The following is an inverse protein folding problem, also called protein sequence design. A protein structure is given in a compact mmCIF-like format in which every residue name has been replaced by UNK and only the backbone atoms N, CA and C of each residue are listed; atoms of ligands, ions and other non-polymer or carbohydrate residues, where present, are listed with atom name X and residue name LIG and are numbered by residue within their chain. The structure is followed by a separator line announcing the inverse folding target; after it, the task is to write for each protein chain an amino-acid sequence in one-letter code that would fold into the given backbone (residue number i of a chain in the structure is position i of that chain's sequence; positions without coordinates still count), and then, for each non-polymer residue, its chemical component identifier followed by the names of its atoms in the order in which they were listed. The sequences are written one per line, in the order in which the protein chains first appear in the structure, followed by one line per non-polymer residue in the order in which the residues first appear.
data_IF_949370806796
#
_entry.id   IF_949370806796
#
_cell.length_a   1.000
_cell.length_b   1.000
_cell.length_c   1.000
_cell.angle_alpha   90.00
_cell.angle_beta   90.00
_cell.angle_gamma   90.00
#
_symmetry.space_group_name_H-M   'P 1'
#
loop_
_entity.id
_entity.type
_entity.pdbx_description
1 polymer ?
#
# COMPACT_ATOMS: atom_id res chain seq x y z
N UNK A 1 5.40 1.32 -10.14
CA UNK A 1 6.56 2.29 -10.62
C UNK A 1 6.43 3.10 -12.06
N UNK A 2 6.59 4.08 -12.17
CA UNK A 2 6.52 4.14 -13.68
C UNK A 2 8.23 4.32 -14.17
N UNK A 3 9.37 3.90 -13.65
CA UNK A 3 10.54 3.81 -13.75
C UNK A 3 10.58 2.59 -13.57
N UNK A 4 11.62 1.70 -14.06
CA UNK A 4 12.43 0.83 -13.27
C UNK A 4 13.31 0.89 -12.49
N UNK A 5 13.74 0.02 -11.52
CA UNK A 5 14.85 0.53 -10.52
C UNK A 5 16.65 0.72 -11.60
N UNK A 6 16.52 -0.31 -12.54
CA UNK A 6 17.92 -0.12 -13.53
C UNK A 6 17.95 0.99 -14.69
N UNK A 7 16.59 1.73 -14.72
CA UNK A 7 16.50 2.62 -15.71
C UNK A 7 17.10 3.40 -14.89
N UNK A 8 16.57 3.81 -13.41
CA UNK A 8 17.03 5.09 -12.55
C UNK A 8 18.47 4.70 -12.03
N UNK A 9 19.13 3.62 -12.05
CA UNK A 9 20.43 3.40 -11.49
C UNK A 9 21.17 3.61 -12.99
N UNK A 10 20.83 3.38 -14.40
CA UNK A 10 21.61 3.25 -15.30
C UNK A 10 21.98 5.41 -15.39
N UNK A 11 20.88 5.97 -15.56
CA UNK A 11 20.96 7.55 -15.30
C UNK A 11 21.33 8.11 -14.35
N UNK A 12 21.38 7.39 -13.01
CA UNK A 12 22.59 8.10 -12.09
C UNK A 12 23.92 7.85 -12.43
N UNK A 13 24.23 6.62 -12.87
CA UNK A 13 25.90 5.83 -13.20
C UNK A 13 26.76 6.80 -14.25
N UNK A 14 25.78 7.42 -15.34
CA UNK A 14 25.83 7.73 -16.24
C UNK A 14 26.32 9.98 -16.04
N UNK A 15 25.54 9.97 -15.04
CA UNK A 15 25.60 11.37 -14.63
C UNK A 15 25.97 11.78 -13.47
N UNK A 16 27.77 11.95 -12.77
CA UNK A 16 28.02 12.75 -11.87
C UNK A 16 27.15 13.34 -10.80
N UNK A 17 26.72 13.49 -9.95
CA UNK A 17 25.91 14.53 -8.65
C UNK A 17 26.44 15.52 -8.50
N UNK A 18 27.24 15.90 -8.86
CA UNK A 18 27.86 17.22 -8.90
C UNK A 18 27.82 17.83 -10.18
N UNK A 19 27.45 17.27 -11.52
CA UNK A 19 26.90 17.84 -12.51
C UNK A 19 25.68 18.25 -12.37
N UNK A 20 24.56 17.39 -11.63
CA UNK A 20 23.20 18.07 -11.09
C UNK A 20 23.63 19.03 -10.30
N UNK A 21 24.01 18.91 -9.04
CA UNK A 21 24.31 20.13 -8.30
C UNK A 21 25.05 21.25 -8.32
N UNK A 22 25.94 21.45 -9.49
CA UNK A 22 26.76 22.19 -9.99
C UNK A 22 26.03 23.30 -10.81
N UNK A 23 24.87 23.00 -10.89
CA UNK A 23 23.84 23.94 -11.87
C UNK A 23 22.87 24.92 -11.00
N UNK A 24 23.31 25.03 -9.52
CA UNK A 24 22.66 25.34 -8.28
C UNK A 24 23.49 26.29 -7.41
N UNK A 25 24.43 25.72 -7.35
CA UNK A 25 26.16 25.91 -6.42
C UNK A 25 27.23 26.42 -7.11
N UNK A 26 28.11 27.30 -6.38
CA UNK A 26 29.55 27.39 -6.56
C UNK A 26 30.48 26.49 -6.01
N UNK A 27 31.31 26.02 -6.29
CA UNK A 27 31.80 24.95 -5.56
C UNK A 27 33.14 25.26 -4.85
N UNK A 28 33.55 25.46 -3.81
CA UNK A 28 34.49 26.20 -2.69
C UNK A 28 35.65 24.97 -3.35
N UNK A 29 36.51 26.21 -4.03
CA UNK A 29 38.17 25.53 -4.55
C UNK A 29 39.11 25.08 -3.56
N UNK A 30 38.79 25.29 -2.39
CA UNK A 30 39.49 25.09 -1.46
C UNK A 30 39.19 23.69 -0.57
N UNK A 31 38.37 23.47 -0.77
CA UNK A 31 37.73 22.16 0.01
C UNK A 31 37.53 20.76 -1.12
N UNK A 32 37.20 21.38 -2.20
CA UNK A 32 36.80 20.40 -3.41
C UNK A 32 38.29 19.68 -4.28
N UNK A 33 37.99 18.75 -4.49
CA UNK A 33 39.07 17.52 -4.97
C UNK A 33 38.42 16.86 -5.99
N UNK A 34 37.99 17.59 -6.83
CA UNK A 34 38.03 16.64 -8.70
C UNK A 34 38.02 15.31 -8.62
N UNK A 35 39.29 14.91 -8.69
CA UNK A 35 39.94 13.77 -9.27
C UNK A 35 39.11 12.61 -8.25
N UNK A 36 38.70 13.31 -6.94
CA UNK A 36 38.00 12.10 -5.84
C UNK A 36 36.78 12.18 -6.25
N UNK A 37 36.33 12.91 -6.87
CA UNK A 37 34.72 13.10 -6.59
C UNK A 37 33.84 14.12 -5.74
N UNK A 38 34.74 14.57 -4.76
CA UNK A 38 35.05 15.10 -4.07
C UNK A 38 34.67 16.36 -3.87
N UNK A 39 33.23 17.01 -3.55
CA UNK A 39 32.78 18.49 -3.94
C UNK A 39 32.15 19.41 -2.44
N UNK A 40 32.67 20.54 -2.83
CA UNK A 40 31.82 21.51 -1.33
C UNK A 40 31.73 22.28 -1.70
N UNK A 41 30.19 23.16 -0.96
CA UNK A 41 29.37 25.21 -1.44
C UNK A 41 28.96 24.73 0.01
N UNK A 42 28.50 25.98 -0.09
CA UNK A 42 27.43 26.62 0.71
C UNK A 42 26.70 26.12 0.32
N UNK A 43 25.59 25.62 1.20
CA UNK A 43 24.16 25.04 1.20
C UNK A 43 23.24 25.44 0.72
N UNK A 44 22.14 25.28 -0.08
CA UNK A 44 21.57 25.70 -1.27
C UNK A 44 20.06 25.99 -0.34
N UNK A 45 19.75 25.05 0.90
CA UNK A 45 18.81 24.54 1.04
C UNK A 45 18.70 25.58 2.71
N UNK A 46 19.71 26.03 3.42
CA UNK A 46 20.27 27.11 3.84
C UNK A 46 21.05 28.17 4.03
N UNK A 47 20.94 29.26 4.65
CA UNK A 47 22.00 30.39 4.45
C UNK A 47 22.68 30.31 5.62
N UNK A 48 24.10 30.43 4.64
CA UNK A 48 25.28 29.98 5.06
C UNK A 48 26.59 30.50 4.80
N UNK A 49 27.87 30.86 5.65
CA UNK A 49 29.12 31.44 5.00
C UNK A 49 30.66 30.94 4.77
N UNK A 50 30.36 29.41 5.26
CA UNK A 50 31.41 28.37 5.64
C UNK A 50 30.81 27.13 4.92
N UNK A 51 31.45 26.34 3.73
CA UNK A 51 30.81 25.48 2.97
C UNK A 51 30.46 23.86 3.65
N UNK A 52 29.63 23.70 4.16
CA UNK A 52 28.94 22.39 4.86
C UNK A 52 28.05 21.75 4.37
N UNK A 53 28.18 21.71 2.65
CA UNK A 53 27.63 21.05 1.32
C UNK A 53 28.41 20.25 1.07
N UNK A 54 28.20 18.87 1.40
CA UNK A 54 29.27 17.84 0.47
C UNK A 54 28.48 17.14 -0.33
N UNK A 55 29.23 16.60 -1.53
CA UNK A 55 28.39 15.75 -2.49
C UNK A 55 29.44 14.63 -3.09
N UNK A 56 29.71 14.00 -3.15
CA UNK A 56 30.38 12.63 -3.20
C UNK A 56 30.00 11.48 -5.08
N UNK A 57 30.81 12.26 -5.62
CA UNK A 57 30.24 11.48 -7.13
C UNK A 57 30.09 10.13 -7.11
N UNK A 58 31.39 9.31 -6.61
CA UNK A 58 30.80 8.04 -6.25
C UNK A 58 30.07 7.12 -5.75
N UNK A 59 29.97 8.15 -4.95
CA UNK A 59 28.34 7.51 -4.07
C UNK A 59 26.82 7.67 -4.45
N UNK A 60 27.04 8.90 -5.46
CA UNK A 60 25.60 9.61 -6.04
C UNK A 60 24.90 10.22 -5.08
N UNK A 61 25.67 10.88 -3.75
CA UNK A 61 24.66 11.39 -2.85
C UNK A 61 25.38 12.82 -2.07
N UNK A 62 24.71 13.35 -1.59
CA UNK A 62 24.99 14.84 -0.98
C UNK A 62 24.72 14.66 0.38
N UNK A 63 25.29 15.27 1.33
CA UNK A 63 24.76 15.36 2.69
C UNK A 63 25.54 17.15 2.93
N UNK A 64 24.44 17.69 3.54
CA UNK A 64 25.11 19.00 4.66
C UNK A 64 25.07 18.68 5.81
N UNK A 65 26.69 19.15 6.70
CA UNK A 65 26.82 18.87 8.14
C UNK A 65 25.80 19.95 9.19
N UNK A 66 25.77 21.30 8.01
CA UNK A 66 25.06 22.40 8.56
C UNK A 66 23.39 22.27 9.17
N UNK A 67 22.63 21.67 8.25
CA UNK A 67 21.22 21.26 8.64
C UNK A 67 20.54 19.85 8.09
N UNK A 68 21.85 18.97 8.11
CA UNK A 68 21.28 17.63 7.87
C UNK A 68 20.44 17.10 6.60
N UNK A 69 20.32 17.87 6.04
CA UNK A 69 19.54 17.60 4.36
C UNK A 69 20.71 16.58 4.01
N UNK A 70 19.92 15.69 3.07
CA UNK A 70 20.43 14.31 2.42
C UNK A 70 20.12 14.01 1.23
N UNK A 71 20.73 13.43 0.39
CA UNK A 71 19.47 12.71 -1.11
C UNK A 71 20.74 12.79 -1.68
N UNK A 72 19.90 11.84 -3.05
CA UNK A 72 20.50 11.84 -4.60
C UNK A 72 20.19 12.93 -5.67
N UNK A 73 20.56 12.28 -6.99
CA UNK A 73 19.62 13.71 -7.93
C UNK A 73 18.41 13.59 -7.46
N UNK A 74 17.66 12.72 -7.99
CA UNK A 74 16.48 12.99 -7.83
C UNK A 74 15.83 13.85 -6.48
N UNK A 75 16.29 13.53 -5.34
CA UNK A 75 16.04 14.13 -4.06
C UNK A 75 16.88 15.29 -4.15
N UNK A 76 17.37 16.05 -4.63
CA UNK A 76 18.23 17.34 -5.05
C UNK A 76 16.97 18.24 -5.89
N UNK A 77 16.93 17.39 -6.63
CA UNK A 77 16.07 18.22 -7.65
C UNK A 77 14.53 18.38 -7.03
N UNK A 78 14.20 17.28 -6.44
CA UNK A 78 12.64 17.82 -6.03
C UNK A 78 12.78 18.36 -4.76
N UNK A 79 13.62 18.54 -3.67
CA UNK A 79 13.48 19.23 -2.72
C UNK A 79 13.99 21.17 -3.11
N UNK A 80 15.04 21.18 -3.85
CA UNK A 80 15.49 22.63 -4.36
C UNK A 80 14.50 23.17 -5.42
N UNK A 81 14.20 22.42 -6.13
CA UNK A 81 13.89 22.93 -8.06
C UNK A 81 12.33 22.70 -7.78
N UNK A 82 11.20 21.87 -6.92
CA UNK A 82 10.69 21.87 -6.76
C UNK A 82 9.75 20.87 -7.73
N UNK A 83 10.64 20.50 -8.41
CA UNK A 83 10.38 19.25 -9.39
C UNK A 83 9.74 17.74 -9.17
N UNK A 84 7.90 17.42 -9.52
CA UNK A 84 7.99 16.18 -9.73
C UNK A 84 8.84 15.29 -9.32
N UNK A 85 8.89 14.23 -9.01
CA UNK A 85 10.03 12.88 -9.53
C UNK A 85 10.15 12.54 -10.57
N UNK A 86 8.91 12.32 -11.66
CA UNK A 86 8.76 12.30 -12.59
C UNK A 86 9.88 13.38 -13.74
N UNK A 87 9.20 14.61 -13.31
CA UNK A 87 10.52 15.55 -14.05
C UNK A 87 11.75 15.49 -13.83
N UNK A 88 12.23 15.01 -12.61
CA UNK A 88 13.61 15.23 -12.10
C UNK A 88 14.08 13.90 -12.48
N UNK A 89 13.74 12.75 -12.99
CA UNK A 89 14.30 12.02 -13.64
C UNK A 89 14.12 12.19 -14.55
N UNK A 90 13.42 12.45 -15.84
CA UNK A 90 13.71 12.85 -17.29
C UNK A 90 14.63 13.88 -17.04
N UNK A 91 15.33 14.81 -16.04
CA UNK A 91 16.26 15.89 -16.17
C UNK A 91 17.75 15.45 -16.11
N UNK A 92 17.20 14.23 -15.04
CA UNK A 92 18.47 13.71 -15.13
C UNK A 92 18.91 12.65 -16.15
N UNK A 93 17.75 12.37 -17.24
CA UNK A 93 18.17 11.18 -18.26
C UNK A 93 18.26 12.12 -19.14
N UNK A 94 17.67 13.26 -19.35
CA UNK A 94 18.21 14.41 -20.62
C UNK A 94 19.96 14.94 -20.25
N UNK A 95 20.44 15.18 -19.25
CA UNK A 95 21.59 15.05 -18.83
C UNK A 95 22.55 13.84 -19.15
N UNK A 96 21.82 12.43 -18.87
CA UNK A 96 22.65 11.01 -19.64
C UNK A 96 22.95 10.64 -20.51
N UNK A 97 21.55 11.71 -21.45
CA UNK A 97 21.90 11.29 -23.07
C UNK A 97 21.06 10.24 -22.95
N UNK A 98 20.36 9.94 -22.32
CA UNK A 98 19.15 8.12 -22.00
C UNK A 98 18.06 8.58 -22.96
N UNK A 99 17.75 8.08 -23.70
CA UNK A 99 15.92 8.20 -24.00
C UNK A 99 15.36 7.93 -22.46
N UNK A 100 14.41 8.75 -22.36
CA UNK A 100 13.18 7.77 -21.53
C UNK A 100 12.54 6.60 -21.85
N UNK A 101 12.50 5.89 -20.90
CA UNK A 101 11.13 5.03 -21.36
C UNK A 101 9.92 5.18 -22.39
N UNK A 102 9.73 4.72 -22.97
CA UNK A 102 8.49 4.26 -24.14
C UNK A 102 6.72 4.95 -22.67
N UNK A 103 6.46 5.52 -22.88
CA UNK A 103 5.03 5.71 -21.45
C UNK A 103 4.10 4.65 -22.17
N UNK A 104 4.42 3.68 -20.96
CA UNK A 104 3.26 2.28 -21.05
C UNK A 104 1.56 3.38 -20.78
N UNK A 105 1.32 3.56 -22.10
CA UNK A 105 -0.03 3.99 -21.66
C UNK A 105 -1.61 3.04 -21.25
N UNK A 106 -0.89 1.94 -20.89
CA UNK A 106 -1.95 0.60 -20.73
C UNK A 106 -1.55 0.71 -19.31
N UNK A 107 0.03 0.38 -18.99
CA UNK A 107 0.05 0.44 -17.88
C UNK A 107 -0.37 1.85 -16.76
N UNK A 108 -0.50 2.87 -17.27
CA UNK A 108 -1.33 4.11 -16.50
C UNK A 108 -2.55 3.94 -16.43
N UNK A 109 -3.75 3.53 -17.48
CA UNK A 109 -4.88 3.53 -17.80
C UNK A 109 -5.11 2.28 -16.88
N UNK A 110 -4.15 0.88 -16.48
CA UNK A 110 -4.35 -0.01 -15.32
C UNK A 110 -4.16 0.50 -14.15
N UNK A 111 -3.03 1.00 -13.79
CA UNK A 111 -2.78 1.98 -12.70
C UNK A 111 -4.08 2.93 -11.93
N UNK A 112 -4.74 3.92 -12.77
CA UNK A 112 -5.97 4.74 -12.91
C UNK A 112 -7.22 3.89 -12.43
N UNK A 113 -7.72 2.65 -13.22
CA UNK A 113 -8.90 1.68 -13.14
C UNK A 113 -8.30 1.20 -11.58
N UNK A 114 -7.36 0.54 -11.10
CA UNK A 114 -7.17 0.17 -9.89
C UNK A 114 -7.21 0.88 -8.69
N UNK A 115 -6.94 2.16 -9.12
CA UNK A 115 -7.01 3.64 -7.89
C UNK A 115 -8.66 3.88 -7.72
N UNK A 116 -9.28 4.08 -8.98
CA UNK A 116 -10.77 3.97 -8.45
C UNK A 116 -11.36 2.82 -8.57
N UNK A 117 -11.00 1.26 -8.46
CA UNK A 117 -11.54 0.38 -7.74
C UNK A 117 -11.02 0.42 -6.57
N UNK A 118 -10.20 0.74 -5.65
CA UNK A 118 -9.53 0.69 -4.51
C UNK A 118 -10.51 1.83 -3.76
N UNK A 119 -10.93 3.01 -4.40
CA UNK A 119 -12.16 3.96 -3.83
C UNK A 119 -13.76 3.43 -3.29
N UNK A 120 -13.69 2.38 -4.54
CA UNK A 120 -15.35 1.99 -4.33
C UNK A 120 -15.16 0.89 -2.99
N UNK A 121 -13.96 0.25 -2.79
CA UNK A 121 -13.44 -0.54 -1.57
C UNK A 121 -13.62 0.07 -0.32
N UNK A 122 -12.95 1.21 -0.28
CA UNK A 122 -12.86 1.96 0.86
C UNK A 122 -13.96 2.64 0.80
N UNK A 123 -15.38 2.82 0.12
CA UNK A 123 -16.71 3.47 0.39
C UNK A 123 -17.37 1.75 0.59
N UNK A 124 -16.76 0.76 -0.02
CA UNK A 124 -17.86 -0.54 0.91
C UNK A 124 -17.40 -0.77 2.18
N UNK A 125 -15.86 -0.40 2.25
CA UNK A 125 -15.44 -0.99 3.93
C UNK A 125 -16.20 0.30 4.84
N UNK A 126 -16.60 1.86 4.43
CA UNK A 126 -17.46 2.96 5.51
C UNK A 126 -18.51 2.37 5.40
N UNK A 127 -19.63 1.49 4.34
CA UNK A 127 -20.72 1.48 4.77
C UNK A 127 -20.94 -0.04 5.50
N UNK A 128 -19.85 -0.84 5.71
CA UNK A 128 -19.74 -1.93 6.45
C UNK A 128 -19.81 -1.71 8.19
N UNK A 129 -18.75 -0.71 8.12
CA UNK A 129 -19.01 -0.26 9.10
C UNK A 129 -19.84 0.77 10.11
N UNK A 130 -20.24 1.15 9.14
CA UNK A 130 -21.47 2.59 9.63
C UNK A 130 -22.64 1.37 9.74
N UNK A 131 -23.07 0.00 9.47
CA UNK A 131 -24.02 -1.29 9.40
C UNK A 131 -23.65 -1.95 10.56
N UNK A 132 -22.46 -2.26 10.70
CA UNK A 132 -21.75 -2.36 12.14
C UNK A 132 -22.49 -1.83 13.54
N UNK A 133 -22.70 -0.37 13.40
CA UNK A 133 -22.77 0.43 14.64
C UNK A 133 -24.58 0.96 14.57
N UNK A 134 -24.92 0.70 13.25
CA UNK A 134 -26.82 0.73 13.16
C UNK A 134 -27.46 -0.52 14.22
N UNK A 135 -28.25 -0.07 13.78
CA UNK A 135 -29.63 -1.26 15.29
C UNK A 135 -29.52 -2.55 14.58
N UNK A 136 -29.35 -2.85 13.33
CA UNK A 136 -29.02 -3.95 12.76
C UNK A 136 -27.79 -4.75 12.90
N UNK A 137 -26.72 -4.04 13.40
CA UNK A 137 -25.23 -4.72 13.34
C UNK A 137 -25.34 -5.29 14.87
N UNK A 138 -26.10 -5.15 15.83
CA UNK A 138 -26.76 -5.39 16.95
C UNK A 138 -25.88 -6.72 17.36
N UNK A 139 -26.36 -8.05 16.19
CA UNK A 139 -26.16 -9.65 16.72
C UNK A 139 -24.76 -9.40 16.75
N UNK A 140 -24.54 -9.09 15.36
CA UNK A 140 -22.62 -8.64 15.04
C UNK A 140 -22.05 -8.34 16.43
N UNK A 141 -22.52 -7.12 16.92
CA UNK A 141 -21.81 -6.40 18.08
C UNK A 141 -21.83 -7.50 19.00
N UNK A 142 -22.91 -7.88 19.31
CA UNK A 142 -22.75 -9.29 21.01
C UNK A 142 -21.83 -10.06 20.28
N UNK A 143 -21.92 -10.83 19.07
CA UNK A 143 -20.89 -11.98 18.42
C UNK A 143 -19.51 -11.77 19.01
N UNK A 144 -19.19 -10.36 18.55
CA UNK A 144 -17.60 -9.89 18.22
C UNK A 144 -17.46 -9.34 20.06
N UNK A 145 -17.99 -8.95 21.03
CA UNK A 145 -17.88 -8.45 22.20
C UNK A 145 -17.71 -10.27 23.10
N UNK A 146 -18.70 -11.18 22.51
CA UNK A 146 -18.68 -12.28 23.64
C UNK A 146 -17.36 -13.27 22.85
N UNK A 147 -16.47 -13.01 21.57
CA UNK A 147 -15.20 -13.48 20.84
C UNK A 147 -14.14 -12.65 21.66
N UNK A 148 -14.61 -11.40 22.59
CA UNK A 148 -13.79 -10.88 23.45
C UNK A 148 -12.70 -9.80 23.05
N UNK A 149 -13.39 -9.32 21.43
CA UNK A 149 -13.13 -8.26 21.00
C UNK A 149 -12.89 -6.83 20.89
N UNK A 150 -12.55 -5.97 21.81
CA UNK A 150 -12.72 -4.64 22.14
C UNK A 150 -13.38 -3.93 21.17
N UNK A 151 -14.15 -2.26 21.38
CA UNK A 151 -14.28 -1.57 20.41
C UNK A 151 -13.18 -1.12 19.59
N UNK A 152 -11.76 -0.58 20.63
CA UNK A 152 -10.59 -0.53 20.06
C UNK A 152 -10.17 -1.25 18.70
N UNK A 153 -9.92 -2.26 19.05
CA UNK A 153 -9.72 -3.51 17.91
C UNK A 153 -10.69 -3.57 16.69
N UNK A 154 -12.35 -3.40 17.37
CA UNK A 154 -12.63 -3.69 15.73
C UNK A 154 -12.46 -2.56 15.09
N UNK A 155 -12.75 -1.31 15.52
CA UNK A 155 -12.56 0.01 14.62
C UNK A 155 -11.01 -0.40 14.69
N UNK A 156 -9.99 -0.40 14.92
CA UNK A 156 -8.43 -0.31 14.51
C UNK A 156 -8.41 -1.64 13.24
N UNK A 157 -9.19 -2.89 12.73
CA UNK A 157 -8.94 -3.69 11.86
C UNK A 157 -10.41 -3.23 10.80
N UNK A 158 -11.10 -2.21 11.61
CA UNK A 158 -12.05 -2.05 10.49
C UNK A 158 -13.38 -2.94 10.29
N UNK A 159 -13.52 -3.55 11.16
CA UNK A 159 -14.79 -4.95 11.29
C UNK A 159 -15.98 -3.82 10.89
N UNK A 160 -16.74 -4.88 10.13
CA UNK A 160 -17.92 -3.93 9.92
C UNK A 160 -19.19 -5.56 9.51
N UNK A 161 -20.33 -4.96 9.11
CA UNK A 161 -21.19 -5.90 8.98
C UNK A 161 -21.80 -5.67 7.78
N UNK A 162 -22.42 -6.52 7.12
CA UNK A 162 -23.32 -6.78 5.66
C UNK A 162 -25.19 -7.34 6.47
N UNK A 163 -25.32 -6.70 6.17
CA UNK A 163 -26.91 -6.90 6.33
C UNK A 163 -27.82 -7.69 5.63
N UNK A 164 -28.83 -8.48 6.47
CA UNK A 164 -29.49 -9.54 5.64
C UNK A 164 -30.23 -8.25 4.28
N UNK A 165 -29.85 -8.45 3.32
CA UNK A 165 -30.08 -7.56 2.19
C UNK A 165 -29.60 -7.80 1.27
N UNK A 166 -30.35 -8.04 -0.07
CA UNK A 166 -30.05 -8.55 -1.56
C UNK A 166 -28.91 -6.99 -2.52
N UNK A 167 -29.35 -5.90 -2.12
CA UNK A 167 -29.48 -4.95 -2.51
C UNK A 167 -28.65 -3.57 -1.61
N UNK A 168 -28.41 -3.61 -0.68
CA UNK A 168 -28.13 -2.82 0.27
C UNK A 168 -27.09 -1.78 0.33
N UNK A 169 -25.72 -2.60 -0.48
CA UNK A 169 -24.19 -2.37 -0.65
C UNK A 169 -24.62 -1.61 -2.20
N UNK A 170 -24.92 -2.64 -2.89
CA UNK A 170 -25.27 -2.17 -4.46
C UNK A 170 -25.62 -0.68 -4.18
N UNK A 171 -27.05 -0.37 -3.46
CA UNK A 171 -27.96 0.72 -3.85
C UNK A 171 -26.83 1.85 -3.22
N UNK A 172 -26.34 1.90 -1.98
CA UNK A 172 -25.31 2.62 -1.34
C UNK A 172 -24.04 3.31 -2.07
N UNK A 173 -23.76 2.26 -3.05
CA UNK A 173 -22.58 2.57 -3.79
C UNK A 173 -23.45 3.50 -5.73
N UNK A 174 -24.33 2.78 -5.87
CA UNK A 174 -25.04 3.04 -7.17
C UNK A 174 -25.70 4.91 -6.63
N UNK A 175 -26.02 4.58 -5.34
CA UNK A 175 -26.34 6.18 -5.26
C UNK A 175 -25.20 7.44 -4.78
N UNK A 176 -24.08 7.02 -4.80
CA UNK A 176 -22.56 8.06 -5.02
C UNK A 176 -21.95 7.61 -6.22
N UNK A 177 -22.70 7.40 -7.29
CA UNK A 177 -22.19 7.51 -8.53
C UNK A 177 -21.58 6.57 -8.87
N UNK A 178 -21.40 5.54 -8.19
CA UNK A 178 -20.28 4.13 -8.84
C UNK A 178 -20.84 3.06 -9.27
N UNK A 179 -20.70 2.99 -10.90
CA UNK A 179 -21.19 2.75 -11.85
C UNK A 179 -20.94 0.54 -12.05
N UNK A 180 -22.25 0.10 -12.23
CA UNK A 180 -22.49 -1.00 -12.03
C UNK A 180 -21.02 -2.16 -12.46
N UNK A 181 -20.30 -2.20 -13.71
CA UNK A 181 -19.38 -2.34 -13.98
C UNK A 181 -17.85 -2.32 -12.82
N UNK A 182 -17.77 -1.24 -12.13
CA UNK A 182 -16.82 -1.28 -11.18
C UNK A 182 -17.30 -1.99 -9.79
N UNK A 183 -18.99 -1.74 -9.38
CA UNK A 183 -19.16 -2.87 -8.07
C UNK A 183 -19.07 -4.31 -9.13
N UNK A 184 -18.94 -5.12 -9.58
CA UNK A 184 -18.97 -6.11 -10.75
C UNK A 184 -17.44 -6.19 -10.62
N UNK A 185 -16.64 -5.57 -10.86
CA UNK A 185 -14.90 -5.67 -10.73
C UNK A 185 -14.40 -5.53 -9.59
N UNK A 186 -14.92 -4.90 -8.29
CA UNK A 186 -14.35 -5.35 -6.75
C UNK A 186 -15.14 -6.31 -6.44
N UNK A 187 -15.69 -7.53 -6.93
CA UNK A 187 -16.57 -8.77 -6.63
C UNK A 187 -17.59 -8.63 -5.43
N UNK A 188 -17.98 -7.24 -5.14
CA UNK A 188 -19.05 -6.82 -4.21
C UNK A 188 -20.52 -7.68 -4.55
N UNK A 189 -20.63 -7.79 -6.06
CA UNK A 189 -22.11 -8.75 -6.13
C UNK A 189 -21.78 -9.71 -6.78
N UNK A 190 -22.90 -10.44 -6.82
CA UNK A 190 -23.29 -11.80 -7.53
C UNK A 190 -23.76 -11.69 -8.58
N UNK A 191 -23.20 -11.63 -9.96
CA UNK A 191 -23.48 -11.50 -10.89
C UNK A 191 -23.36 -12.59 -12.11
N UNK A 192 -23.65 -12.63 -13.17
CA UNK A 192 -23.86 -13.46 -14.45
C UNK A 192 -24.91 -14.04 -15.22
N UNK A 193 -24.75 -14.46 -16.36
CA UNK A 193 -25.57 -15.12 -17.37
C UNK A 193 -26.67 -15.89 -16.95
N UNK A 194 -26.45 -16.78 -15.61
CA UNK A 194 -27.78 -17.50 -14.92
C UNK A 194 -28.03 -16.13 -13.61
N UNK A 195 -27.90 -14.86 -13.44
CA UNK A 195 -28.11 -14.62 -12.66
C UNK A 195 -28.61 -13.11 -13.38
N UNK A 196 -30.43 -12.66 -13.43
CA UNK A 196 -30.95 -11.92 -14.11
C UNK A 196 -30.60 -10.49 -13.47
N UNK A 197 -30.56 -10.17 -12.34
CA UNK A 197 -30.33 -9.33 -11.18
C UNK A 197 -29.27 -9.43 -10.51
N UNK A 198 -28.23 -8.65 -10.64
CA UNK A 198 -26.92 -8.80 -9.60
C UNK A 198 -27.28 -8.70 -8.15
N UNK A 199 -26.83 -9.13 -7.36
CA UNK A 199 -27.16 -9.19 -5.78
C UNK A 199 -26.11 -8.86 -5.25
N UNK A 200 -25.99 -8.05 -4.09
CA UNK A 200 -24.82 -8.25 -2.85
C UNK A 200 -24.52 -9.45 -2.58
N UNK A 201 -23.02 -9.66 -2.94
CA UNK A 201 -22.10 -11.21 -2.37
C UNK A 201 -22.29 -11.00 -0.67
N UNK A 202 -22.12 -10.30 -0.25
CA UNK A 202 -21.92 -10.55 1.21
C UNK A 202 -23.77 -9.77 1.84
N UNK A 203 -24.30 -11.31 2.47
CA UNK A 203 -25.58 -10.96 3.46
C UNK A 203 -25.22 -11.30 4.80
N UNK A 204 -25.55 -10.97 5.65
CA UNK A 204 -25.71 -11.23 7.31
C UNK A 204 -24.35 -11.77 7.53
N UNK A 205 -23.40 -10.76 7.39
CA UNK A 205 -22.31 -11.61 7.90
C UNK A 205 -21.31 -10.17 8.61
N UNK A 206 -20.47 -10.75 9.32
CA UNK A 206 -19.59 -10.03 10.00
C UNK A 206 -18.16 -9.70 8.74
N UNK A 207 -17.92 -8.66 8.45
CA UNK A 207 -16.77 -8.11 7.27
C UNK A 207 -15.72 -8.07 8.19
N UNK A 208 -14.82 -8.68 7.71
CA UNK A 208 -12.94 -8.61 7.32
C UNK A 208 -12.14 -8.07 6.47
N UNK A 209 -12.55 -6.28 6.31
CA UNK A 209 -11.70 -5.79 5.36
C UNK A 209 -9.96 -6.28 5.16
N UNK A 210 -10.04 -6.63 3.69
CA UNK A 210 -8.40 -7.43 3.86
C UNK A 210 -7.55 -6.19 2.67
N UNK A 211 -6.41 -5.87 3.49
CA UNK A 211 -5.89 -4.41 3.03
C UNK A 211 -4.73 -5.19 2.08
N UNK A 212 -4.27 -4.49 1.34
CA UNK A 212 -2.86 -4.59 0.54
C UNK A 212 -1.81 -4.69 1.25
N UNK A 213 -0.57 -4.98 0.80
CA UNK A 213 0.93 -4.34 1.53
C UNK A 213 1.07 -2.91 1.82
N UNK A 214 0.41 -2.26 1.74
CA UNK A 214 -0.15 -0.90 1.81
C UNK A 214 -1.10 -0.19 2.59
N UNK A 215 -2.11 -1.06 3.09
CA UNK A 215 -2.59 -1.16 4.02
C UNK A 215 -4.17 -0.71 3.23
N UNK A 216 -4.28 -0.49 2.05
CA UNK A 216 -5.19 0.11 1.09
C UNK A 216 -6.47 -1.07 1.00
N UNK A 217 -7.84 -1.61 1.28
CA UNK A 217 -8.57 -2.37 1.76
C UNK A 217 -9.03 -3.17 -0.15
N UNK A 218 -8.40 -4.59 -0.70
CA UNK A 218 -8.53 -4.86 -2.02
C UNK A 218 -9.80 -6.13 -1.25
N UNK A 219 -10.39 -6.39 -0.58
CA UNK A 219 -11.14 -8.02 -0.66
C UNK A 219 -11.81 -7.53 0.76
N UNK A 220 -12.61 -8.45 0.73
CA UNK A 220 -13.22 -8.75 2.00
C UNK A 220 -13.13 -10.56 2.47
N UNK A 221 -13.33 -10.43 3.70
CA UNK A 221 -13.81 -11.81 4.53
C UNK A 221 -15.11 -11.71 4.88
N UNK A 222 -16.19 -12.67 5.03
CA UNK A 222 -17.15 -12.39 5.37
C UNK A 222 -17.49 -13.50 6.43
N UNK A 223 -17.87 -13.49 7.69
CA UNK A 223 -18.41 -14.76 8.48
C UNK A 223 -20.19 -14.33 8.45
N UNK A 224 -20.55 -15.56 8.44
CA UNK A 224 -22.08 -16.30 8.65
C UNK A 224 -22.25 -15.82 9.76
N UNK A 225 -23.44 -15.07 10.26
CA UNK A 225 -23.97 -14.98 11.68
C UNK A 225 -25.46 -16.14 11.91
N UNK A 226 -25.95 -16.39 10.40
CA UNK A 226 -26.65 -17.67 10.21
C UNK A 226 -25.86 -19.13 10.86
N UNK A 227 -25.94 -19.95 11.53
CA UNK A 227 -25.99 -21.17 11.75
C UNK A 227 -25.87 -22.06 10.54
N UNK A 228 -27.06 -22.01 9.59
CA UNK A 228 -27.53 -22.53 8.77
C UNK A 228 -26.63 -22.07 6.90
N UNK A 229 -26.03 -21.02 7.52
CA UNK A 229 -25.11 -20.79 5.79
C UNK A 229 -24.71 -21.47 5.35
N UNK A 230 -24.81 -21.54 3.72
CA UNK A 230 -24.15 -22.60 2.99
C UNK A 230 -22.37 -22.45 3.47
N UNK A 231 -21.63 -21.35 3.90
CA UNK A 231 -20.62 -21.23 4.13
C UNK A 231 -20.26 -20.21 5.34
N UNK A 232 -19.74 -20.87 6.32
CA UNK A 232 -19.17 -19.98 7.65
C UNK A 232 -18.64 -18.91 7.59
N UNK A 233 -17.24 -18.83 6.39
CA UNK A 233 -16.85 -18.02 6.25
C UNK A 233 -16.61 -17.68 4.47
N UNK A 234 -17.13 -17.24 3.82
CA UNK A 234 -16.93 -16.39 2.50
C UNK A 234 -15.79 -15.18 1.85
N UNK A 235 -15.12 -15.30 1.11
CA UNK A 235 -14.31 -14.40 0.62
C UNK A 235 -14.71 -13.73 -0.39
N UNK A 236 -14.31 -12.75 -0.73
CA UNK A 236 -14.20 -12.22 -2.16
C UNK A 236 -13.66 -12.96 -3.29
N UNK A 237 -14.18 -13.41 -4.38
CA UNK A 237 -13.57 -13.75 -5.40
C UNK A 237 -12.11 -13.40 -5.90
N UNK A 238 -11.73 -13.97 -6.99
CA UNK A 238 -10.57 -13.66 -7.44
C UNK A 238 -10.83 -12.45 -8.43
N UNK A 239 -10.04 -11.13 -8.44
CA UNK A 239 -10.51 -10.09 -9.26
C UNK A 239 -9.21 -9.26 -9.76
N UNK A 240 -9.14 -8.05 -10.02
CA UNK A 240 -8.08 -7.28 -10.82
C UNK A 240 -7.65 -6.70 -9.60
N UNK A 241 -7.74 -6.18 -8.00
CA UNK A 241 -7.38 -6.02 -7.06
C UNK A 241 -6.91 -7.09 -6.14
N UNK A 242 -7.58 -8.06 -5.97
CA UNK A 242 -7.68 -9.40 -5.43
C UNK A 242 -7.32 -10.90 -6.20
N UNK A 243 -5.79 -11.34 -5.49
CA UNK A 243 -5.66 -12.60 -5.97
C UNK A 243 -5.34 -13.37 -3.97
N UNK A 244 -6.10 -14.21 -4.15
CA UNK A 244 -5.83 -15.19 -2.93
C UNK A 244 -5.18 -16.20 -2.21
N UNK A 245 -4.01 -16.17 -3.27
CA UNK A 245 -2.66 -16.57 -3.18
C UNK A 245 -1.82 -16.14 -2.98
N UNK A 246 -1.95 -14.84 -3.45
CA UNK A 246 -0.86 -13.56 -3.15
C UNK A 246 -0.83 -12.85 -1.98
N UNK A 247 -2.11 -13.34 -1.14
CA UNK A 247 -2.28 -12.26 0.11
C UNK A 247 -2.39 -13.05 1.51
N UNK A 248 -1.78 -12.43 2.27
CA UNK A 248 -2.05 -12.42 3.84
C UNK A 248 -2.57 -11.63 4.55
N UNK A 249 -3.83 -12.31 5.29
CA UNK A 249 -4.22 -11.68 6.43
C UNK A 249 -3.41 -10.46 7.21
N UNK A 250 -3.29 -9.30 7.74
CA UNK A 250 -2.60 -8.23 8.57
C UNK A 250 -1.29 -8.18 7.99
N UNK A 251 -0.89 -8.28 6.77
CA UNK A 251 0.37 -8.64 6.09
C UNK A 251 1.21 -6.91 6.36
N UNK A 252 0.51 -6.10 5.93
CA UNK A 252 0.70 -4.80 6.27
C UNK A 252 1.61 -4.18 7.55
N UNK A 253 0.89 -4.59 8.70
CA UNK A 253 1.20 -4.40 10.34
C UNK A 253 2.15 -5.09 10.67
N UNK A 254 1.83 -6.85 9.96
CA UNK A 254 3.10 -7.27 10.77
C UNK A 254 4.65 -7.37 10.47
N UNK A 255 4.18 -6.72 9.20
CA UNK A 255 5.63 -6.24 8.10
C UNK A 255 6.22 -5.05 9.07
N UNK A 256 5.72 -4.21 9.79
CA UNK A 256 6.04 -3.18 10.32
C UNK A 256 6.81 -3.52 12.03
N UNK A 257 5.63 -4.50 12.64
CA UNK A 257 6.31 -5.24 13.81
C UNK A 257 7.71 -6.30 13.61
N UNK A 258 7.61 -7.18 12.63
CA UNK A 258 8.39 -8.02 11.93
C UNK A 258 9.67 -6.80 11.75
N UNK A 259 9.61 -5.79 11.30
CA UNK A 259 10.75 -5.09 11.06
C UNK A 259 11.88 -4.50 12.24
N UNK A 260 11.00 -3.78 13.73
CA UNK A 260 11.15 -4.35 14.90
C UNK A 260 11.85 -5.16 15.65
N UNK A 261 12.20 -6.33 14.45
CA UNK A 261 12.96 -7.62 15.09
C UNK A 261 12.19 -8.55 16.05
N UNK A 262 10.41 -8.76 15.65
CA UNK A 262 9.59 -9.21 16.30
C UNK A 262 9.24 -10.46 15.13
N UNK A 263 9.47 -11.91 15.57
CA UNK A 263 9.17 -13.12 14.66
C UNK A 263 7.80 -13.15 13.99
N UNK A 264 7.55 -13.35 12.91
CA UNK A 264 5.96 -13.67 12.22
C UNK A 264 5.52 -14.83 12.61
N UNK A 265 4.11 -14.49 13.12
CA UNK A 265 3.86 -15.27 13.87
C UNK A 265 1.80 -16.31 12.28
N UNK A 266 2.03 -17.69 12.16
CA UNK A 266 0.83 -17.71 10.94
C UNK A 266 -0.28 -18.98 11.52
N UNK A 267 -0.89 -18.13 11.32
CA UNK A 267 -2.41 -18.71 12.33
C UNK A 267 -3.07 -18.82 11.37
N UNK A 268 -4.45 -19.62 11.86
CA UNK A 268 -5.60 -20.01 10.24
C UNK A 268 -6.32 -19.03 10.02
N UNK A 269 -6.75 -18.36 10.69
CA UNK A 269 -7.78 -17.12 10.13
C UNK A 269 -7.67 -15.92 10.95
N UNK A 270 -8.83 -15.21 10.18
CA UNK A 270 -8.92 -13.53 10.91
C UNK A 270 -9.31 -13.32 12.51
N UNK A 271 -9.90 -13.95 13.13
CA UNK A 271 -10.39 -14.04 14.47
C UNK A 271 -9.09 -13.93 15.29
N UNK A 272 -8.41 -15.32 15.17
CA UNK A 272 -6.65 -15.60 15.83
C UNK A 272 -5.89 -13.77 15.33
N UNK A 273 -6.07 -13.88 14.40
CA UNK A 273 -4.60 -12.80 13.95
C UNK A 273 -5.17 -11.63 14.54
N UNK A 274 -6.93 -11.45 14.67
CA UNK A 274 -7.35 -9.84 15.39
C UNK A 274 -6.75 -10.47 16.90
N UNK A 275 -7.39 -11.55 17.43
CA UNK A 275 -7.17 -11.43 18.97
C UNK A 275 -5.69 -11.58 19.37
N UNK A 276 -5.01 -12.18 18.60
CA UNK A 276 -3.27 -11.76 19.16
C UNK A 276 -3.07 -10.86 19.34
N UNK A 277 -3.58 -9.84 17.74
CA UNK A 277 -3.17 -7.90 17.78
C UNK A 277 -3.68 -7.58 19.20
N UNK A 278 -4.67 -8.16 19.49
CA UNK A 278 -5.23 -6.96 20.51
C UNK A 278 -4.07 -7.81 21.73
N UNK A 279 -4.20 -8.91 22.05
CA UNK A 279 -2.82 -9.27 22.93
C UNK A 279 -1.64 -8.77 22.95
N UNK A 280 -1.55 -7.71 21.86
CA UNK A 280 -0.15 -7.29 21.68
C UNK A 280 1.11 -7.40 20.54
N UNK A 281 0.51 -8.64 20.01
CA UNK A 281 1.20 -9.66 18.68
C UNK A 281 0.60 -9.54 17.09
N UNK A 282 0.92 -8.02 16.96
CA UNK A 282 0.79 -7.38 15.74
C UNK A 282 1.37 -7.96 14.74
N UNK A 283 2.83 -9.01 14.72
CA UNK A 283 3.63 -9.81 13.92
C UNK A 283 2.66 -10.91 13.64
N UNK A 284 1.29 -10.99 14.24
CA UNK A 284 -0.01 -12.25 13.01
C UNK A 284 0.17 -12.07 11.94
N UNK A 285 0.08 -13.15 11.13
CA UNK A 285 -1.18 -12.95 9.75
C UNK A 285 -1.47 -14.47 9.57
N UNK A 286 -2.34 -14.41 8.25
CA UNK A 286 -3.32 -15.46 8.19
C UNK A 286 -3.40 -15.78 6.75
N UNK A 287 -2.86 -16.92 5.86
CA UNK A 287 -3.67 -17.43 5.13
C UNK A 287 -5.32 -16.83 4.90
N UNK A 288 -5.65 -16.81 3.58
CA UNK A 288 -7.30 -16.67 3.06
C UNK A 288 -8.50 -17.87 2.53
N UNK A 289 -7.97 -18.59 3.77
CA UNK A 289 -9.51 -19.70 4.11
C UNK A 289 -8.83 -20.62 3.23
N UNK A 290 -7.52 -21.24 3.33
CA UNK A 290 -6.59 -22.44 2.33
C UNK A 290 -5.56 -22.29 2.61
N UNK A 291 -4.39 -23.40 3.00
CA UNK A 291 -2.90 -23.85 3.10
C UNK A 291 -2.28 -23.10 2.74
N UNK A 292 -1.09 -22.40 3.12
CA UNK A 292 -0.59 -21.62 2.33
C UNK A 292 0.28 -21.76 0.90
N UNK A 293 0.17 -21.07 0.28
CA UNK A 293 0.45 -21.22 -0.95
C UNK A 293 2.16 -20.83 -0.96
N UNK A 294 2.77 -21.48 -2.41
CA UNK A 294 3.97 -20.59 -2.43
C UNK A 294 4.14 -19.18 -2.12
N UNK A 295 3.67 -18.77 -2.89
CA UNK A 295 3.23 -17.18 -3.11
C UNK A 295 3.06 -16.84 -1.86
N UNK A 296 2.38 -16.87 -1.01
CA UNK A 296 2.48 -16.72 0.19
C UNK A 296 3.47 -16.82 1.37
N UNK A 297 4.13 -17.94 0.90
CA UNK A 297 5.60 -18.55 1.68
C UNK A 297 6.51 -17.27 1.37
N UNK A 298 6.71 -17.03 0.27
CA UNK A 298 7.84 -16.14 -0.81
C UNK A 298 7.74 -14.86 0.22
N UNK A 299 6.07 -13.91 0.58
CA UNK A 299 5.86 -13.05 1.30
C UNK A 299 6.01 -12.85 2.60
N UNK A 300 6.39 -14.36 3.38
CA UNK A 300 7.39 -14.57 4.08
C UNK A 300 8.53 -14.40 4.76
N UNK A 301 9.58 -15.24 3.68
CA UNK A 301 10.77 -14.72 3.27
C UNK A 301 10.86 -13.44 3.20
N UNK A 302 10.12 -12.72 2.39
CA UNK A 302 10.32 -11.24 2.33
C UNK A 302 10.43 -10.16 3.61
N UNK A 303 9.34 -10.81 4.58
CA UNK A 303 9.55 -10.29 5.87
C UNK A 303 10.47 -10.43 6.70
N UNK A 304 10.97 -11.58 6.98
CA UNK A 304 12.35 -11.99 7.69
C UNK A 304 13.57 -12.62 7.02
N UNK A 305 14.47 -12.43 7.31
CA UNK A 305 15.70 -12.99 6.98
C UNK A 305 16.14 -14.36 7.37
N UNK A 306 15.29 -14.98 8.39
CA UNK A 306 14.90 -16.03 9.24
C UNK A 306 13.75 -16.22 9.32
N UNK A 307 13.05 -16.96 8.27
CA UNK A 307 11.49 -17.20 9.34
C UNK A 307 11.16 -18.78 9.93
#
# INVERSE_FOLDING_TARGET
MRFSPSFLDEIRDRVPISSVIGTRVTWDRRKTNPPKGDWWACCPFHGEKSPSFHCEDRKGRYHCFGCGVSGDHFKFLTELDGLSFPEAVERVADMAGVPMPARDVQAEAREKQRAELTDVMEMATAFFEERLQASEGAKARAYLRDRGLTPATQQSFRLGYAPESRNALKEYLAARGVGRDEIEACGLVVHGQDVPVSYDRFRDRIMFPIPDSRGRIIAFGGRAMSPDAPAKYLNSPETELFHKGNVLYNFARARKAVARGETVLVVEGYMDVIALAQAGFENAVAPLGTALTENQIELLWRMTREP
#
